data_IF_938248139115
#
_entry.id   IF_938248139115
#
_cell.length_a   1.000
_cell.length_b   1.000
_cell.length_c   1.000
_cell.angle_alpha   90.00
_cell.angle_beta   90.00
_cell.angle_gamma   90.00
#
_symmetry.space_group_name_H-M   'P 1'
#
loop_
_entity.id
_entity.type
_entity.pdbx_description
1 polymer ?
#
# COMPACT_ATOMS: atom_id res chain seq x y z
N UNK A 1 8.59 -1.34 -63.92
CA UNK A 1 7.60 -0.03 -63.69
C UNK A 1 7.43 -0.55 -61.73
N UNK A 2 8.94 -0.34 -61.27
CA UNK A 2 8.57 0.41 -59.55
C UNK A 2 7.87 -0.49 -58.58
N UNK A 3 8.42 -1.87 -58.58
CA UNK A 3 8.03 -2.32 -57.15
C UNK A 3 8.75 -3.27 -56.30
N UNK A 4 10.08 -3.28 -56.42
CA UNK A 4 10.99 -4.19 -56.26
C UNK A 4 12.07 -3.47 -55.57
N UNK A 5 12.06 -2.13 -55.21
CA UNK A 5 13.22 -1.43 -55.21
C UNK A 5 12.86 -0.94 -53.24
N UNK A 6 11.32 -1.00 -53.32
CA UNK A 6 10.71 -0.54 -51.72
C UNK A 6 10.98 -1.42 -50.55
N UNK A 7 11.36 -2.75 -51.23
CA UNK A 7 11.55 -3.53 -49.91
C UNK A 7 12.38 -3.77 -48.93
N UNK A 8 13.88 -3.31 -49.89
CA UNK A 8 14.98 -3.34 -48.84
C UNK A 8 14.92 -2.10 -48.10
N UNK A 9 14.50 -0.68 -48.63
CA UNK A 9 14.18 0.65 -47.73
C UNK A 9 13.39 0.01 -46.86
N UNK A 10 11.89 -0.33 -47.07
CA UNK A 10 11.57 -0.54 -45.74
C UNK A 10 11.97 -1.62 -44.72
N UNK A 11 12.75 -2.70 -45.37
CA UNK A 11 13.43 -3.57 -43.99
C UNK A 11 14.23 -2.71 -43.31
N UNK A 12 14.62 -2.13 -43.99
CA UNK A 12 16.39 -1.07 -42.89
C UNK A 12 15.38 -0.25 -42.43
N UNK A 13 14.39 0.02 -42.59
CA UNK A 13 13.49 1.25 -41.68
C UNK A 13 12.72 0.79 -40.62
N UNK A 14 12.54 -0.78 -40.76
CA UNK A 14 11.89 -1.57 -39.79
C UNK A 14 12.91 -1.53 -38.95
N UNK A 15 14.32 -2.34 -39.64
CA UNK A 15 15.35 -2.58 -38.44
C UNK A 15 15.84 -1.62 -37.55
N UNK A 16 15.84 -0.14 -38.34
CA UNK A 16 16.09 0.99 -37.12
C UNK A 16 14.82 1.41 -36.31
N UNK A 17 13.75 1.50 -36.78
CA UNK A 17 12.83 1.03 -35.52
C UNK A 17 12.95 0.23 -34.64
N UNK A 18 13.50 -1.26 -35.09
CA UNK A 18 13.25 -2.41 -33.63
C UNK A 18 14.33 -1.89 -32.92
N UNK A 19 15.56 -1.74 -33.41
CA UNK A 19 16.93 -1.17 -32.63
C UNK A 19 16.94 0.21 -31.68
N UNK A 20 15.93 0.75 -32.14
CA UNK A 20 15.42 2.08 -31.49
C UNK A 20 14.84 1.62 -29.94
N UNK A 21 13.34 0.82 -30.49
CA UNK A 21 12.87 0.36 -29.26
C UNK A 21 13.69 -0.68 -28.41
N UNK A 22 14.23 -1.38 -28.88
CA UNK A 22 15.74 -2.10 -27.43
C UNK A 22 16.48 -1.46 -27.27
N UNK A 23 16.84 -0.33 -27.72
CA UNK A 23 17.81 0.85 -27.01
C UNK A 23 17.03 1.72 -25.77
N UNK A 24 16.11 1.79 -26.40
CA UNK A 24 14.84 2.95 -25.36
C UNK A 24 14.36 1.99 -24.30
N UNK A 25 14.56 0.23 -24.34
CA UNK A 25 13.80 -0.38 -23.49
C UNK A 25 15.53 -0.86 -22.26
N UNK A 26 16.19 -0.84 -22.66
CA UNK A 26 17.40 -0.94 -21.74
C UNK A 26 17.53 -0.01 -21.13
N UNK A 27 17.23 1.56 -21.47
CA UNK A 27 17.43 2.76 -20.10
C UNK A 27 16.31 2.31 -18.83
N UNK A 28 15.55 1.39 -19.06
CA UNK A 28 14.30 1.03 -17.74
C UNK A 28 15.17 0.21 -16.77
N UNK A 29 16.40 -0.62 -17.14
CA UNK A 29 16.74 -1.89 -16.85
C UNK A 29 17.75 -0.92 -15.86
N UNK A 30 18.30 -0.36 -15.97
CA UNK A 30 19.42 0.24 -14.73
C UNK A 30 18.80 1.09 -13.68
N UNK A 31 17.53 1.66 -13.99
CA UNK A 31 16.77 2.25 -12.93
C UNK A 31 16.20 1.03 -11.92
N UNK A 32 15.84 -0.16 -11.87
CA UNK A 32 15.90 -1.27 -11.39
C UNK A 32 17.29 -1.35 -10.20
N UNK A 33 17.83 -1.52 -10.85
CA UNK A 33 19.38 -1.76 -10.25
C UNK A 33 19.54 -0.54 -9.09
N UNK A 34 19.84 0.64 -9.46
CA UNK A 34 19.64 1.46 -8.42
C UNK A 34 18.62 0.76 -7.26
N UNK A 35 17.27 0.95 -7.50
CA UNK A 35 16.00 0.97 -6.83
C UNK A 35 16.51 -0.47 -5.87
N UNK A 36 17.09 -1.51 -5.83
CA UNK A 36 17.10 -2.28 -5.30
C UNK A 36 18.48 -2.11 -4.28
N UNK A 37 19.35 -1.48 -4.57
CA UNK A 37 20.64 -0.69 -3.60
C UNK A 37 19.88 0.32 -2.66
N UNK A 38 19.53 0.91 -3.35
CA UNK A 38 18.62 2.15 -2.39
C UNK A 38 17.53 1.39 -1.27
N UNK A 39 16.68 -0.01 -1.15
CA UNK A 39 15.97 -0.49 -0.40
C UNK A 39 16.94 -1.28 0.29
N UNK A 40 18.16 -1.49 0.06
CA UNK A 40 19.40 -2.03 1.68
C UNK A 40 19.31 -1.33 2.37
N UNK A 41 19.38 0.11 2.61
CA UNK A 41 20.12 1.22 3.27
C UNK A 41 18.57 1.64 4.04
N UNK A 42 17.30 1.19 3.82
CA UNK A 42 16.08 1.80 4.29
C UNK A 42 16.15 1.16 5.63
N UNK A 43 16.33 1.66 6.84
CA UNK A 43 16.56 1.08 8.14
C UNK A 43 14.79 0.89 8.30
N UNK A 44 14.71 -0.56 8.80
CA UNK A 44 13.39 -0.07 8.80
C UNK A 44 12.85 0.42 9.92
N UNK A 45 12.29 1.81 9.96
CA UNK A 45 11.27 2.24 10.90
C UNK A 45 11.96 2.27 12.58
N UNK A 46 12.67 3.03 12.84
CA UNK A 46 12.65 3.26 14.55
C UNK A 46 12.68 4.66 14.12
N UNK A 47 12.13 5.16 15.09
CA UNK A 47 11.36 6.73 15.08
C UNK A 47 12.48 7.16 16.63
N UNK A 48 13.61 7.87 15.51
CA UNK A 48 14.63 8.16 16.66
C UNK A 48 13.93 9.48 17.90
N UNK A 49 12.21 9.88 17.66
CA UNK A 49 11.94 11.02 17.79
C UNK A 49 11.23 10.65 19.24
N UNK A 50 11.77 9.16 19.47
CA UNK A 50 10.65 8.58 20.96
C UNK A 50 11.89 9.00 21.90
N UNK A 51 11.95 10.14 21.65
CA UNK A 51 12.98 10.36 23.57
C UNK A 51 11.94 11.40 24.03
N UNK A 52 11.51 10.68 24.89
CA UNK A 52 10.17 11.51 25.55
C UNK A 52 11.10 11.44 26.75
N UNK A 53 11.22 12.96 27.19
CA UNK A 53 11.65 13.51 28.36
C UNK A 53 10.16 13.80 29.81
N UNK A 54 10.16 12.98 29.83
CA UNK A 54 9.11 12.80 31.00
C UNK A 54 10.08 12.64 32.52
N UNK A 55 10.92 13.86 32.40
CA UNK A 55 11.18 13.53 34.28
C UNK A 55 9.67 14.34 35.19
N UNK A 56 8.91 13.07 34.82
CA UNK A 56 7.56 13.03 36.07
C UNK A 56 8.16 13.17 37.12
N UNK A 57 8.14 14.23 38.13
CA UNK A 57 7.94 14.08 39.72
C UNK A 57 7.16 12.84 40.18
N UNK A 58 7.16 11.82 41.17
CA UNK A 58 6.38 11.02 41.28
C UNK A 58 5.59 11.60 42.42
N UNK A 59 4.34 11.80 42.19
CA UNK A 59 2.91 12.23 42.75
C UNK A 59 2.39 10.83 42.54
N UNK A 60 2.37 9.68 43.57
CA UNK A 60 1.25 8.75 43.85
C UNK A 60 0.24 9.34 44.55
N UNK A 61 -1.05 8.92 43.43
CA UNK A 61 -1.88 7.49 43.78
C UNK A 61 -2.91 8.15 42.72
N UNK A 62 -3.46 6.48 41.98
CA UNK A 62 -4.59 5.53 42.04
C UNK A 62 -3.97 4.95 41.53
N UNK A 63 -3.62 3.82 42.16
CA UNK A 63 -3.61 1.82 41.42
C UNK A 63 -4.69 1.81 40.91
N UNK A 64 -5.08 1.39 39.31
CA UNK A 64 -5.40 0.48 38.72
C UNK A 64 -4.26 0.09 37.82
N UNK A 65 -3.91 -0.93 38.72
CA UNK A 65 -2.58 -2.09 38.37
C UNK A 65 -3.09 -3.20 37.18
N UNK A 66 -3.84 -2.59 36.32
CA UNK A 66 -4.45 -3.45 34.93
C UNK A 66 -2.86 -3.71 34.64
N UNK A 67 -2.45 -4.94 35.36
CA UNK A 67 -1.87 -6.11 34.57
C UNK A 67 -2.31 -7.37 34.51
N UNK A 68 -2.68 -7.02 32.97
CA UNK A 68 -2.65 -8.03 32.48
C UNK A 68 -2.04 -9.26 31.71
N UNK A 69 -2.20 -10.30 32.59
CA UNK A 69 -1.42 -11.34 32.94
C UNK A 69 -1.58 -11.84 31.59
N UNK A 70 -0.51 -11.90 30.77
CA UNK A 70 -0.67 -12.73 29.30
C UNK A 70 -1.19 -14.00 29.28
N UNK A 71 -2.46 -14.60 29.49
CA UNK A 71 -3.46 -15.86 29.52
C UNK A 71 -2.75 -16.75 28.48
N UNK A 72 -2.29 -17.78 29.33
CA UNK A 72 -1.55 -18.59 28.49
C UNK A 72 -2.36 -19.15 27.12
N UNK A 73 -3.10 -18.47 26.34
CA UNK A 73 -4.09 -19.51 25.67
C UNK A 73 -3.53 -20.27 24.04
N UNK A 74 -4.23 -21.38 23.71
CA UNK A 74 -3.96 -22.46 22.60
C UNK A 74 -3.91 -21.07 21.26
N UNK A 75 -2.32 -21.62 21.01
CA UNK A 75 -2.07 -20.55 19.65
C UNK A 75 -2.82 -21.92 18.47
N UNK A 76 -3.51 -21.59 17.23
CA UNK A 76 -3.69 -21.67 16.23
C UNK A 76 -3.01 -21.52 15.17
N UNK A 77 -3.03 -22.05 13.87
CA UNK A 77 -2.40 -21.28 12.18
C UNK A 77 -3.36 -20.32 11.75
N UNK A 78 -2.34 -19.21 11.54
CA UNK A 78 -2.96 -18.41 10.75
C UNK A 78 -3.50 -18.21 9.16
N UNK A 79 -5.01 -18.32 8.96
CA UNK A 79 -4.98 -18.51 7.20
C UNK A 79 -5.10 -17.06 6.72
N UNK A 80 -4.27 -16.77 6.15
CA UNK A 80 -4.19 -15.40 4.91
C UNK A 80 -4.74 -15.61 3.85
N UNK A 81 -5.81 -14.79 3.34
CA UNK A 81 -6.35 -15.01 1.85
C UNK A 81 -5.07 -14.15 1.54
N UNK A 82 -4.54 -13.95 0.16
CA UNK A 82 -3.23 -13.35 -0.77
C UNK A 82 -4.14 -12.80 -1.60
N UNK A 83 -4.08 -11.71 -2.57
CA UNK A 83 -4.23 -11.51 -3.90
C UNK A 83 -3.05 -11.03 -4.81
N UNK A 84 -3.33 -11.49 -6.14
CA UNK A 84 -2.16 -11.53 -7.15
C UNK A 84 -1.78 -9.97 -6.85
N UNK A 85 -0.33 -9.03 -6.91
CA UNK A 85 0.21 -7.90 -6.82
C UNK A 85 -0.98 -6.49 -7.07
N UNK A 86 -1.21 -7.09 -9.02
CA UNK A 86 -2.40 -5.99 -9.93
C UNK A 86 -3.35 -5.82 -8.78
N UNK A 87 -3.94 -7.17 -8.38
CA UNK A 87 -5.28 -6.66 -7.70
C UNK A 87 -4.83 -6.32 -6.34
N UNK A 88 -4.12 -6.06 -5.54
CA UNK A 88 -3.97 -5.92 -4.11
C UNK A 88 -4.17 -4.43 -4.33
N UNK A 89 -3.33 -3.62 -5.42
CA UNK A 89 -2.74 -2.08 -6.10
C UNK A 89 -4.05 -1.46 -6.49
N UNK A 90 -5.19 -2.34 -7.14
CA UNK A 90 -6.72 -2.21 -7.37
C UNK A 90 -7.31 -1.69 -6.26
N UNK A 91 -7.34 -2.80 -5.17
CA UNK A 91 -8.09 -2.89 -3.98
C UNK A 91 -7.46 -1.80 -3.22
N UNK A 92 -6.33 -1.41 -2.78
CA UNK A 92 -6.04 -0.38 -2.14
C UNK A 92 -6.84 0.86 -2.39
N UNK A 93 -6.08 0.89 -4.13
CA UNK A 93 -6.60 2.62 -4.35
C UNK A 93 -8.51 2.56 -4.05
N UNK A 94 -9.29 1.55 -4.60
CA UNK A 94 -10.92 1.67 -4.10
C UNK A 94 -11.12 1.89 -3.16
N UNK A 95 -10.43 1.11 -2.06
CA UNK A 95 -10.28 1.68 -0.91
C UNK A 95 -10.06 3.05 -0.11
N UNK A 96 -9.02 3.44 -0.43
CA UNK A 96 -8.51 4.87 -0.50
C UNK A 96 -9.89 5.94 -0.77
N UNK A 97 -9.70 5.50 -2.02
CA UNK A 97 -11.26 6.97 -2.70
C UNK A 97 -12.31 6.37 -2.02
N UNK A 98 -12.53 5.61 -1.41
CA UNK A 98 -14.09 5.19 -0.78
C UNK A 98 -13.92 6.06 0.57
N UNK A 99 -12.34 6.00 1.54
CA UNK A 99 -12.24 7.05 2.61
C UNK A 99 -12.03 8.08 2.34
N UNK A 100 -11.49 8.76 1.28
CA UNK A 100 -11.49 9.79 1.01
C UNK A 100 -12.89 10.53 0.70
N UNK A 101 -13.82 10.09 0.62
CA UNK A 101 -15.37 10.97 0.12
C UNK A 101 -16.32 11.01 1.85
N UNK A 102 -15.56 10.51 2.99
CA UNK A 102 -15.75 10.60 4.26
C UNK A 102 -15.41 11.78 4.80
N UNK A 103 -16.82 12.97 4.75
CA UNK A 103 -16.60 13.76 5.61
C UNK A 103 -17.54 13.54 7.04
N UNK A 104 -17.31 14.88 8.10
CA UNK A 104 -18.01 14.85 9.68
C UNK A 104 -19.16 15.27 9.24
N UNK A 105 -19.97 14.81 9.35
CA UNK A 105 -21.74 15.41 8.89
C UNK A 105 -22.12 15.90 10.03
N UNK A 106 -22.20 16.82 10.52
CA UNK A 106 -23.03 17.43 11.36
C UNK A 106 -24.84 17.48 11.86
N UNK A 107 -25.08 17.59 10.69
CA UNK A 107 -26.67 17.65 10.38
C UNK A 107 -27.34 16.36 10.06
N UNK A 108 -27.96 15.25 10.31
CA UNK A 108 -28.64 13.94 10.21
C UNK A 108 -30.53 14.13 9.52
N UNK A 109 -30.19 13.49 8.76
CA UNK A 109 -31.85 13.13 8.30
C UNK A 109 -32.52 12.51 9.76
N UNK A 110 -33.55 12.32 10.06
CA UNK A 110 -34.53 11.51 10.62
C UNK A 110 -35.25 10.67 9.84
N UNK A 111 -34.75 9.92 8.56
CA UNK A 111 -34.79 8.65 7.66
C UNK A 111 -34.67 7.54 8.76
N UNK A 112 -35.40 6.61 8.76
CA UNK A 112 -34.95 5.31 9.09
C UNK A 112 -33.97 4.55 8.32
N UNK A 113 -32.88 4.10 8.99
CA UNK A 113 -31.87 3.25 8.22
C UNK A 113 -32.07 1.83 9.05
N UNK A 114 -31.98 0.10 8.14
CA UNK A 114 -32.00 -1.13 8.43
C UNK A 114 -31.09 -1.48 9.85
N UNK A 115 -31.46 -1.61 10.78
CA UNK A 115 -30.71 -2.13 11.71
C UNK A 115 -29.99 -2.76 11.55
N UNK A 116 -29.90 -3.94 10.26
CA UNK A 116 -28.66 -4.61 10.52
C UNK A 116 -27.30 -3.80 9.87
N UNK A 117 -27.41 -2.87 9.22
CA UNK A 117 -26.02 -2.40 8.76
C UNK A 117 -25.42 -1.74 10.27
N UNK A 118 -26.67 -1.00 10.99
CA UNK A 118 -25.74 -0.83 12.41
C UNK A 118 -25.30 -1.73 13.14
N UNK A 119 -26.15 -2.83 13.51
CA UNK A 119 -25.66 -4.00 13.33
C UNK A 119 -23.59 -4.58 13.22
N UNK A 120 -23.35 -4.46 11.76
CA UNK A 120 -22.40 -4.90 11.19
C UNK A 120 -21.18 -3.87 11.49
N UNK A 121 -21.64 -2.77 11.36
CA UNK A 121 -20.51 -1.52 11.63
C UNK A 121 -20.40 -1.39 13.16
N UNK A 122 -20.78 -1.90 14.00
CA UNK A 122 -20.50 -2.24 15.30
C UNK A 122 -19.71 -3.46 15.36
N UNK A 123 -19.69 -4.45 14.62
CA UNK A 123 -18.96 -5.82 14.40
C UNK A 123 -17.56 -5.15 13.92
N UNK A 124 -18.00 -4.46 13.77
CA UNK A 124 -16.35 -4.04 12.92
C UNK A 124 -15.92 -3.02 13.59
N UNK A 125 -16.03 -2.53 14.78
CA UNK A 125 -15.61 -1.69 15.49
C UNK A 125 -15.19 -2.39 16.44
#
# INVERSE_FOLDING_TARGET
MTMFCLTPVLVAVVCILIAWIFKNADGNIERRKGETRARAEARPWVDEDLKDSSDLHPVEEDADDGQDSEENVEHIPFSHTRYPEKEMVKRSQEFYELLNKRRSVRFISNEQVPIEVIDNVIKAA
#
